data_IF_368331744542
#
_entry.id   IF_368331744542
#
_cell.length_a   1.000
_cell.length_b   1.000
_cell.length_c   1.000
_cell.angle_alpha   90.00
_cell.angle_beta   90.00
_cell.angle_gamma   90.00
#
_symmetry.space_group_name_H-M   'P 1'
#
loop_
_entity.id
_entity.type
_entity.pdbx_description
1 polymer ?
#
# COMPACT_ATOMS: atom_id res chain seq x y z
N UNK A 1 -16.43 17.29 -9.96
CA UNK A 1 -17.20 18.67 -10.72
C UNK A 1 -17.06 19.53 -9.10
N UNK A 2 -16.91 20.69 -9.06
CA UNK A 2 -16.82 22.31 -8.85
C UNK A 2 -17.13 22.98 -8.92
N UNK A 3 -17.38 24.11 -7.56
CA UNK A 3 -17.35 25.57 -8.56
C UNK A 3 -17.11 26.20 -9.80
N UNK A 4 -17.64 26.58 -10.04
CA UNK A 4 -17.75 27.41 -11.93
C UNK A 4 -16.39 28.48 -12.02
N UNK A 5 -16.42 29.17 -10.82
CA UNK A 5 -14.86 29.85 -10.81
C UNK A 5 -13.84 29.09 -10.97
N UNK A 6 -13.89 28.19 -9.57
CA UNK A 6 -12.43 27.14 -9.57
C UNK A 6 -12.44 26.63 -10.38
N UNK A 7 -13.34 26.11 -11.14
CA UNK A 7 -13.39 25.28 -12.64
C UNK A 7 -12.89 25.94 -13.78
N UNK A 8 -13.26 27.28 -13.97
CA UNK A 8 -12.62 28.17 -15.14
C UNK A 8 -11.24 28.62 -14.45
N UNK A 9 -10.46 29.08 -13.42
CA UNK A 9 -9.29 29.40 -13.21
C UNK A 9 -8.68 27.89 -13.02
N UNK A 10 -8.97 26.83 -12.98
CA UNK A 10 -7.80 25.25 -13.28
C UNK A 10 -7.80 25.09 -14.95
N UNK A 11 -9.00 25.37 -15.47
CA UNK A 11 -8.68 25.57 -17.30
C UNK A 11 -8.19 26.20 -17.68
N UNK A 12 -7.91 27.74 -16.95
CA UNK A 12 -6.92 28.49 -17.95
C UNK A 12 -5.32 28.51 -16.81
N UNK A 13 -5.22 27.89 -15.67
CA UNK A 13 -4.05 27.18 -15.72
C UNK A 13 -3.52 26.20 -16.78
N UNK A 14 -4.39 24.87 -16.56
CA UNK A 14 -3.79 23.84 -17.73
C UNK A 14 -3.39 24.04 -18.65
N UNK A 15 -4.29 25.25 -19.79
CA UNK A 15 -3.83 25.90 -20.65
C UNK A 15 -2.60 26.12 -20.94
N UNK A 16 -2.31 27.05 -19.81
CA UNK A 16 -0.90 27.41 -20.41
C UNK A 16 0.21 26.59 -20.07
N UNK A 17 0.29 25.42 -19.05
CA UNK A 17 1.11 24.72 -18.41
C UNK A 17 1.60 23.56 -19.79
N UNK A 18 0.11 23.28 -20.48
CA UNK A 18 0.13 22.20 -21.23
C UNK A 18 -0.27 21.26 -20.72
N UNK A 19 -0.66 21.23 -19.76
CA UNK A 19 -0.55 19.79 -18.95
C UNK A 19 -2.29 18.93 -19.27
N UNK A 20 -2.27 18.62 -20.62
CA UNK A 20 -3.11 18.14 -21.38
C UNK A 20 -2.99 16.47 -21.52
N UNK A 21 -4.10 16.20 -21.61
CA UNK A 21 -3.52 14.13 -22.04
C UNK A 21 -3.46 14.16 -23.27
N UNK A 22 -2.39 13.45 -23.50
CA UNK A 22 -1.99 13.17 -25.16
C UNK A 22 -2.69 12.98 -25.81
N UNK A 23 -3.05 13.04 -27.04
CA UNK A 23 -3.92 12.70 -28.31
C UNK A 23 -4.19 11.69 -28.07
N UNK A 24 -2.74 11.19 -28.95
CA UNK A 24 -2.79 9.62 -29.33
C UNK A 24 -2.85 8.58 -28.78
N UNK A 25 -2.62 8.75 -27.01
CA UNK A 25 -2.87 8.17 -25.72
C UNK A 25 -4.31 8.17 -25.38
N UNK A 26 -5.19 9.20 -25.67
CA UNK A 26 -6.71 9.02 -25.42
C UNK A 26 -7.63 8.48 -26.64
N UNK A 27 -6.55 8.28 -28.14
CA UNK A 27 -7.50 7.86 -29.17
C UNK A 27 -7.05 6.50 -29.08
N UNK A 28 -5.68 5.81 -28.71
CA UNK A 28 -5.66 4.57 -28.57
C UNK A 28 -6.49 3.82 -27.45
N UNK A 29 -6.55 4.74 -25.99
CA UNK A 29 -7.71 4.10 -24.56
C UNK A 29 -8.64 4.20 -25.68
N UNK A 30 -9.49 5.37 -26.27
CA UNK A 30 -10.89 4.84 -26.83
C UNK A 30 -10.95 3.42 -27.28
N UNK A 31 -9.89 3.49 -29.00
CA UNK A 31 -10.05 2.01 -29.24
C UNK A 31 -10.34 1.07 -28.54
N UNK A 32 -9.10 0.74 -27.67
CA UNK A 32 -9.01 -0.43 -26.82
C UNK A 32 -10.26 -0.25 -25.89
N UNK A 33 -10.77 0.14 -24.94
CA UNK A 33 -11.87 -0.02 -24.29
C UNK A 33 -13.25 -0.32 -25.02
N UNK A 34 -13.26 -0.35 -26.90
CA UNK A 34 -13.90 -0.91 -27.60
C UNK A 34 -13.90 -2.56 -28.00
N UNK A 35 -12.68 -3.14 -27.42
CA UNK A 35 -12.54 -4.35 -27.79
C UNK A 35 -12.57 -4.91 -26.44
N UNK A 36 -14.12 -5.50 -26.06
CA UNK A 36 -14.40 -5.74 -25.01
C UNK A 36 -13.52 -6.90 -24.61
N UNK A 37 -13.23 -7.92 -25.06
CA UNK A 37 -12.47 -9.42 -24.86
C UNK A 37 -10.79 -8.95 -24.73
N UNK A 38 -10.16 -8.19 -25.11
CA UNK A 38 -9.07 -7.18 -24.58
C UNK A 38 -9.45 -6.79 -23.30
N UNK A 39 -10.16 -6.04 -23.21
CA UNK A 39 -10.66 -5.43 -21.35
C UNK A 39 -10.80 -6.55 -20.70
N UNK A 40 -11.62 -7.70 -20.98
CA UNK A 40 -11.81 -8.60 -20.33
C UNK A 40 -10.97 -9.11 -19.81
N UNK A 41 -9.85 -9.53 -21.03
CA UNK A 41 -9.06 -10.96 -20.39
C UNK A 41 -7.65 -9.65 -19.45
N UNK A 42 -7.52 -8.30 -20.09
CA UNK A 42 -6.36 -7.66 -19.27
C UNK A 42 -7.03 -7.64 -17.71
N UNK A 43 -8.39 -7.01 -17.17
CA UNK A 43 -8.91 -7.39 -15.85
C UNK A 43 -8.94 -8.27 -14.87
N UNK A 44 -9.38 -9.88 -15.91
CA UNK A 44 -9.27 -10.86 -15.24
C UNK A 44 -7.82 -11.04 -14.98
N UNK A 45 -6.99 -10.99 -16.01
CA UNK A 45 -5.45 -11.38 -15.67
C UNK A 45 -5.06 -10.01 -14.24
N UNK A 46 -5.26 -8.88 -14.39
CA UNK A 46 -4.84 -7.78 -13.11
C UNK A 46 -5.54 -8.45 -12.05
N UNK A 47 -6.70 -8.90 -11.81
CA UNK A 47 -7.22 -8.91 -11.07
C UNK A 47 -6.86 -10.80 -10.12
N UNK A 48 -6.35 -11.66 -10.77
CA UNK A 48 -5.46 -12.54 -10.42
C UNK A 48 -3.91 -12.26 -10.02
N UNK A 49 -3.35 -11.64 -10.39
CA UNK A 49 -2.22 -11.18 -10.30
C UNK A 49 -2.41 -9.75 -8.70
N UNK A 50 -3.46 -9.48 -8.31
CA UNK A 50 -3.42 -8.54 -7.17
C UNK A 50 -3.94 -9.58 -6.41
N UNK A 51 -4.84 -10.54 -6.71
CA UNK A 51 -5.59 -11.31 -5.55
C UNK A 51 -4.04 -12.50 -5.06
N UNK A 52 -3.98 -12.78 -5.83
CA UNK A 52 -2.05 -13.64 -5.66
C UNK A 52 -0.93 -13.09 -4.39
N UNK A 53 -0.71 -11.73 -4.70
CA UNK A 53 0.23 -10.82 -4.22
C UNK A 53 -1.01 -10.56 -2.76
N UNK A 54 -1.67 -10.10 -2.67
CA UNK A 54 -2.83 -9.51 -1.39
C UNK A 54 -2.84 -11.40 -0.54
N UNK A 55 -3.13 -12.47 -0.92
CA UNK A 55 -3.03 -13.74 -0.50
C UNK A 55 -1.92 -13.98 -0.07
N UNK A 56 -0.74 -13.98 -0.52
CA UNK A 56 0.23 -14.10 -0.25
C UNK A 56 0.70 -13.28 0.89
N UNK A 57 1.31 -11.90 0.92
CA UNK A 57 1.01 -11.05 1.73
C UNK A 57 0.74 -11.22 2.99
N UNK A 58 -1.08 -11.41 2.90
CA UNK A 58 -2.06 -11.85 4.25
C UNK A 58 -1.48 -13.07 5.12
N UNK A 59 -1.12 -14.41 3.94
CA UNK A 59 -0.21 -15.73 4.53
C UNK A 59 0.71 -14.91 5.52
N UNK A 60 1.74 -14.47 4.89
CA UNK A 60 2.85 -14.01 5.05
C UNK A 60 2.73 -13.50 6.74
N UNK A 61 2.04 -12.17 7.09
CA UNK A 61 1.21 -12.17 8.58
C UNK A 61 1.05 -12.72 9.19
N UNK A 62 0.25 -13.97 8.30
CA UNK A 62 -0.44 -14.92 9.72
C UNK A 62 0.70 -15.56 10.17
N UNK A 63 1.58 -16.05 9.35
CA UNK A 63 2.78 -16.95 9.95
C UNK A 63 3.62 -15.95 10.88
N UNK A 64 3.39 -14.80 10.76
CA UNK A 64 4.37 -13.94 11.77
C UNK A 64 4.11 -13.81 12.94
N UNK A 65 2.31 -13.83 12.59
CA UNK A 65 1.46 -13.81 13.78
C UNK A 65 1.71 -14.93 15.01
N UNK A 66 1.41 -16.28 14.23
CA UNK A 66 1.36 -18.11 14.93
C UNK A 66 3.27 -17.39 15.23
N UNK A 67 4.10 -16.90 14.82
CA UNK A 67 5.32 -17.08 15.60
C UNK A 67 5.66 -16.26 16.67
N UNK A 68 4.27 -15.50 16.99
CA UNK A 68 4.09 -14.43 18.52
C UNK A 68 4.43 -13.46 17.93
N UNK A 69 4.86 -12.57 17.12
CA UNK A 69 5.06 -11.63 17.05
C UNK A 69 3.82 -10.49 17.04
N UNK A 70 3.77 -9.13 17.38
CA UNK A 70 2.73 -8.62 17.43
C UNK A 70 2.01 -7.96 16.40
N UNK A 71 1.66 -8.39 15.39
CA UNK A 71 1.05 -8.10 14.00
C UNK A 71 0.36 -8.83 13.65
N UNK A 72 -0.89 -8.23 12.57
CA UNK A 72 -2.03 -9.24 12.10
C UNK A 72 -2.25 -8.80 10.78
N UNK A 73 -3.22 -9.16 10.16
CA UNK A 73 -3.66 -8.93 8.56
C UNK A 73 -5.26 -9.28 8.93
N UNK A 74 -5.98 -8.58 8.09
CA UNK A 74 -7.21 -8.62 7.48
C UNK A 74 -7.23 -9.38 6.38
N UNK A 75 -7.49 -10.30 6.20
CA UNK A 75 -8.26 -11.21 5.00
C UNK A 75 -8.37 -9.84 3.46
N UNK A 76 -8.11 -10.08 2.64
CA UNK A 76 -8.22 -9.33 1.53
C UNK A 76 -9.82 -9.14 0.92
N UNK A 77 -10.57 -8.40 0.46
CA UNK A 77 -11.50 -9.04 0.15
C UNK A 77 -11.59 -8.39 -1.59
N UNK A 78 -10.81 -7.38 -1.60
CA UNK A 78 -10.94 -6.11 -2.25
C UNK A 78 -9.55 -4.81 -2.78
N UNK A 79 -9.63 -4.66 -3.93
CA UNK A 79 -9.04 -3.43 -4.22
C UNK A 79 -7.66 -3.94 -4.31
N UNK A 80 -6.38 -2.91 -4.13
CA UNK A 80 -4.69 -3.16 -4.31
C UNK A 80 -4.36 -2.93 -2.89
N UNK A 81 -4.74 -3.20 -1.59
CA UNK A 81 -4.58 -2.73 -0.33
C UNK A 81 -4.58 -3.90 0.62
N UNK A 82 -3.93 -3.99 1.82
CA UNK A 82 -3.51 -5.29 2.57
C UNK A 82 -3.85 -4.19 4.04
N UNK A 83 -4.78 -4.44 4.73
CA UNK A 83 -4.90 -3.79 5.71
C UNK A 83 -3.99 -4.51 7.26
N UNK A 84 -2.74 -4.01 7.52
CA UNK A 84 -1.99 -4.87 8.39
C UNK A 84 -1.85 -3.88 9.60
N UNK A 85 -1.60 -4.91 10.87
CA UNK A 85 -1.44 -4.01 12.12
C UNK A 85 0.09 -4.36 12.32
N UNK A 86 0.44 -3.28 13.36
CA UNK A 86 1.58 -3.68 13.89
C UNK A 86 1.67 -2.74 15.05
N UNK A 87 1.49 -3.74 16.50
CA UNK A 87 1.48 -3.58 17.78
C UNK A 87 2.76 -3.67 18.68
N UNK A 88 3.34 -2.55 18.07
CA UNK A 88 5.08 -2.12 18.79
C UNK A 88 4.57 -1.11 19.63
N UNK A 89 3.69 -0.45 19.67
CA UNK A 89 4.45 0.99 20.83
C UNK A 89 4.82 0.36 22.42
N UNK A 90 5.82 1.05 22.61
CA UNK A 90 6.26 0.45 24.07
C UNK A 90 7.74 0.01 23.97
N UNK A 91 7.66 -1.14 22.57
CA UNK A 91 8.86 -1.72 22.42
C UNK A 91 10.18 -1.39 22.03
N UNK A 92 11.12 -1.61 22.89
CA UNK A 92 12.57 -1.24 22.22
C UNK A 92 13.12 -1.90 21.26
N UNK A 93 13.90 -0.74 20.52
CA UNK A 93 15.10 -1.27 19.43
C UNK A 93 16.15 -1.79 19.98
N UNK A 94 17.63 -1.95 18.98
CA UNK A 94 18.40 -3.07 19.77
C UNK A 94 19.27 -1.66 20.50
N UNK A 95 19.01 -0.43 19.85
CA UNK A 95 19.88 0.70 19.92
C UNK A 95 19.13 1.39 21.80
N UNK A 96 18.33 0.63 22.21
CA UNK A 96 17.66 1.40 22.93
C UNK A 96 16.42 2.23 22.90
N UNK A 97 16.02 2.70 21.85
CA UNK A 97 14.87 3.60 21.87
C UNK A 97 13.36 2.70 21.40
N UNK A 98 12.77 3.53 22.53
CA UNK A 98 11.69 3.18 22.75
C UNK A 98 10.63 3.90 21.31
N UNK A 99 9.42 2.76 20.57
CA UNK A 99 8.90 2.72 19.74
C UNK A 99 7.38 3.49 20.67
N UNK A 100 7.44 4.80 20.91
CA UNK A 100 6.60 5.60 21.69
C UNK A 100 5.18 6.01 20.69
N UNK A 101 5.27 6.04 19.53
CA UNK A 101 4.49 6.59 18.48
C UNK A 101 3.79 6.02 16.96
N UNK A 102 2.86 5.82 16.69
CA UNK A 102 2.95 5.58 15.30
C UNK A 102 3.88 5.72 14.00
N UNK A 103 4.22 6.71 14.39
CA UNK A 103 5.50 7.34 13.27
C UNK A 103 6.99 6.52 13.76
N UNK A 104 7.33 6.29 14.99
CA UNK A 104 8.18 5.80 15.20
C UNK A 104 8.05 4.67 14.88
N UNK A 105 6.84 3.86 14.84
CA UNK A 105 7.02 2.24 14.38
C UNK A 105 7.17 2.39 12.65
N UNK A 106 6.09 3.15 12.09
CA UNK A 106 6.53 3.76 10.20
C UNK A 106 7.98 3.45 9.94
N UNK A 107 8.74 4.60 10.45
CA UNK A 107 9.96 4.67 10.53
C UNK A 107 11.01 3.45 10.87
N UNK A 108 10.84 2.89 12.08
CA UNK A 108 11.45 1.50 12.18
C UNK A 108 11.00 0.24 11.19
N UNK A 109 10.02 0.36 10.76
CA UNK A 109 9.65 -0.75 9.57
C UNK A 109 10.25 -0.31 8.16
N UNK A 110 10.23 0.69 7.87
CA UNK A 110 10.78 1.38 6.98
C UNK A 110 12.17 1.39 6.84
N UNK A 111 12.78 1.77 7.94
CA UNK A 111 14.56 1.68 8.25
C UNK A 111 15.12 0.26 8.07
N UNK A 112 14.89 -0.58 9.04
CA UNK A 112 14.94 -2.32 9.43
C UNK A 112 14.07 -3.10 8.95
N UNK A 113 13.55 -2.50 7.68
CA UNK A 113 12.59 -4.16 7.24
C UNK A 113 12.65 -3.37 5.30
N UNK A 114 12.49 -2.22 5.67
CA UNK A 114 12.53 -1.60 4.16
C UNK A 114 11.43 -1.43 3.14
N UNK A 115 10.31 -1.59 4.27
CA UNK A 115 8.91 -1.76 3.74
C UNK A 115 8.07 -0.16 4.01
N UNK A 116 7.55 0.18 3.19
CA UNK A 116 7.28 1.43 2.89
C UNK A 116 5.58 1.64 3.77
N UNK A 117 5.02 1.79 4.80
CA UNK A 117 3.27 1.36 4.83
C UNK A 117 3.04 2.65 5.02
N UNK A 118 1.52 3.22 4.85
CA UNK A 118 1.05 4.16 5.05
C UNK A 118 0.05 3.91 6.31
N UNK A 119 0.54 4.61 7.62
CA UNK A 119 -0.70 4.56 9.06
C UNK A 119 -1.69 5.17 8.85
N UNK A 120 -3.00 4.64 9.36
CA UNK A 120 -4.56 5.09 9.09
C UNK A 120 -5.03 6.42 9.32
N UNK A 121 -4.11 6.76 10.23
CA UNK A 121 -4.07 8.74 10.77
C UNK A 121 -3.93 9.44 9.05
N UNK A 122 -3.00 9.14 8.91
CA UNK A 122 -3.21 9.54 7.31
C UNK A 122 -4.40 9.83 6.42
N UNK A 123 -5.66 9.15 7.04
CA UNK A 123 -6.76 9.15 6.36
C UNK A 123 -7.83 9.47 7.34
N UNK A 124 -7.49 9.94 8.41
CA UNK A 124 -8.27 10.49 9.43
C UNK A 124 -8.98 9.87 10.49
N UNK A 125 -7.69 8.51 10.83
CA UNK A 125 -8.35 7.80 11.79
C UNK A 125 -7.07 8.33 13.12
N UNK A 126 -7.25 8.03 14.32
CA UNK A 126 -6.50 7.91 15.52
C UNK A 126 -5.19 7.96 15.11
N UNK A 127 -4.31 9.27 15.47
CA UNK A 127 -2.71 8.79 15.68
C UNK A 127 -2.16 7.83 16.44
N UNK A 128 -3.26 7.20 17.31
CA UNK A 128 -2.41 5.92 18.12
C UNK A 128 -2.99 4.98 17.52
N UNK A 129 -3.62 4.92 16.09
CA UNK A 129 -4.16 3.58 15.42
C UNK A 129 -3.01 2.69 15.02
N UNK A 130 -3.22 1.75 15.46
CA UNK A 130 -1.34 0.53 14.98
C UNK A 130 -2.16 -0.11 13.66
N UNK A 131 -2.77 0.37 13.09
CA UNK A 131 -3.60 -0.51 11.50
C UNK A 131 -2.72 0.68 10.17
N UNK A 132 -2.20 0.03 9.47
CA UNK A 132 -1.89 0.49 8.51
C UNK A 132 -2.21 -0.38 7.12
N UNK A 133 -2.41 0.79 5.96
CA UNK A 133 -2.18 0.26 4.42
C UNK A 133 -1.32 -0.26 3.73
N UNK A 134 -0.90 -1.52 3.23
CA UNK A 134 0.22 -2.15 2.59
C UNK A 134 -0.22 -1.80 1.01
N UNK A 135 0.53 -1.05 0.32
CA UNK A 135 0.18 -1.31 -1.62
C UNK A 135 0.63 -2.75 -1.87
N UNK A 136 0.38 -3.28 -2.93
CA UNK A 136 0.69 -4.55 -3.47
C UNK A 136 0.86 -4.53 -5.03
N UNK A 137 0.51 -2.95 -5.50
CA UNK A 137 0.40 -2.98 -6.84
C UNK A 137 1.36 -3.00 -7.31
N UNK A 138 2.59 -2.49 -7.20
CA UNK A 138 4.21 -2.55 -7.83
C UNK A 138 5.08 -3.80 -7.22
N UNK A 139 4.46 -4.70 -5.97
CA UNK A 139 5.22 -5.97 -5.49
C UNK A 139 5.12 -7.22 -6.66
N UNK A 140 6.61 -7.66 -7.14
CA UNK A 140 6.17 -8.74 -7.73
C UNK A 140 6.28 -9.82 -6.38
N UNK A 141 5.49 -11.40 -7.22
CA UNK A 141 4.90 -12.11 -6.53
C UNK A 141 6.24 -12.88 -5.35
N UNK A 142 7.37 -13.03 -6.34
CA UNK A 142 8.88 -13.75 -6.05
C UNK A 142 9.37 -12.77 -4.57
N UNK A 143 8.84 -11.30 -4.89
CA UNK A 143 9.58 -10.84 -3.82
C UNK A 143 9.00 -10.67 -2.02
N UNK A 144 7.89 -11.48 -2.29
CA UNK A 144 7.03 -11.65 -1.04
C UNK A 144 7.99 -12.36 0.04
N UNK A 145 8.29 -13.57 -0.11
CA UNK A 145 8.95 -14.45 0.77
C UNK A 145 9.88 -13.69 1.55
N UNK A 146 10.81 -12.58 0.61
CA UNK A 146 12.02 -11.84 1.28
C UNK A 146 11.44 -10.70 2.29
N UNK A 147 10.36 -10.20 1.76
CA UNK A 147 9.90 -9.04 2.26
C UNK A 147 9.40 -9.57 3.99
N UNK A 148 8.41 -10.45 3.83
CA UNK A 148 7.93 -11.03 5.16
C UNK A 148 9.11 -11.48 6.27
N UNK A 149 10.48 -12.12 5.34
CA UNK A 149 11.88 -12.45 5.96
C UNK A 149 12.57 -11.05 6.41
N UNK A 150 12.21 -9.91 5.72
CA UNK A 150 12.74 -8.80 6.35
C UNK A 150 12.19 -8.07 7.22
N UNK A 151 10.97 -8.28 7.36
CA UNK A 151 9.99 -7.77 8.44
C UNK A 151 10.24 -8.87 10.07
N UNK A 152 10.42 -9.80 9.68
CA UNK A 152 10.55 -11.04 10.85
C UNK A 152 11.96 -11.02 11.14
N UNK A 153 12.95 -10.36 10.52
CA UNK A 153 14.52 -9.85 10.91
C UNK A 153 14.33 -9.04 11.50
N UNK A 154 13.53 -7.41 11.60
CA UNK A 154 13.10 -5.88 12.17
C UNK A 154 12.38 -6.45 13.32
N UNK A 155 11.39 -7.78 13.11
CA UNK A 155 10.58 -7.75 14.79
C UNK A 155 11.61 -8.37 15.66
N UNK A 156 12.39 -9.44 15.33
CA UNK A 156 13.59 -10.29 16.48
C UNK A 156 14.10 -9.25 17.12
N UNK A 157 14.85 -7.91 16.44
CA UNK A 157 15.62 -6.86 17.27
C UNK A 157 14.81 -6.33 17.92
N UNK A 158 13.06 -6.37 18.21
CA UNK A 158 12.46 -5.56 19.45
C UNK A 158 12.42 -6.43 20.70
N UNK A 159 12.22 -5.93 22.04
CA UNK A 159 12.03 -6.32 23.08
C UNK A 159 11.20 -5.55 23.89
#
# INVERSE_FOLDING_TARGET
>A
MGPKKIIDKMKSILGHVGAWAPRAEQIATAKYLMNDKAVDTYLADIRQKVSDRLAGFHKGFQSLKKEGFRVDSIAPQAAIYLTVQFSLHGQKTATGQVLATTKDVTKYILDEAKVALVPFYAFGASEESNWYRLSVGTCKIEDIDSIIGNLRNALKKLS
#
